data_IF_158505676654
#
_entry.id   IF_158505676654
#
_cell.length_a   1.000
_cell.length_b   1.000
_cell.length_c   1.000
_cell.angle_alpha   90.00
_cell.angle_beta   90.00
_cell.angle_gamma   90.00
#
_symmetry.space_group_name_H-M   'P 1'
#
loop_
_entity.id
_entity.type
_entity.pdbx_description
1 polymer ?
#
# COMPACT_ATOMS: atom_id res chain seq x y z
N UNK A 1 -8.45 -12.38 -4.20
CA UNK A 1 -7.34 -12.69 -3.36
C UNK A 1 -7.14 -14.14 -2.80
N UNK A 2 -6.27 -14.60 -2.62
CA UNK A 2 -6.51 -16.29 -2.43
C UNK A 2 -5.25 -16.02 -0.95
N UNK A 3 -6.04 -16.79 -0.08
CA UNK A 3 -4.93 -17.19 0.94
C UNK A 3 -3.78 -17.63 0.71
N UNK A 4 -2.66 -16.98 1.20
CA UNK A 4 -1.22 -17.34 1.46
C UNK A 4 -0.93 -17.63 2.63
N UNK A 5 -1.47 -18.76 3.17
CA UNK A 5 -1.01 -19.48 4.68
C UNK A 5 0.33 -19.62 4.53
N UNK A 6 1.11 -20.00 3.07
CA UNK A 6 2.43 -19.88 3.73
C UNK A 6 3.44 -18.55 4.19
N UNK A 7 2.80 -17.41 3.90
CA UNK A 7 3.04 -16.44 4.27
C UNK A 7 2.62 -15.41 5.99
N UNK A 8 2.09 -16.54 6.51
CA UNK A 8 1.09 -15.99 8.16
C UNK A 8 2.24 -15.95 8.80
N UNK A 9 3.16 -16.58 8.84
CA UNK A 9 4.33 -16.59 9.74
C UNK A 9 6.00 -15.75 9.29
N UNK A 10 5.55 -15.94 7.86
CA UNK A 10 6.98 -15.26 7.17
C UNK A 10 7.58 -13.81 8.24
N UNK A 11 8.77 -14.11 7.88
CA UNK A 11 9.93 -12.83 8.89
C UNK A 11 9.69 -11.89 8.45
N UNK A 12 9.36 -10.59 9.02
CA UNK A 12 9.37 -8.78 8.43
C UNK A 12 8.07 -8.99 7.57
N UNK A 13 6.73 -9.73 7.02
CA UNK A 13 6.11 -9.59 6.51
C UNK A 13 4.49 -9.91 7.37
N UNK A 14 3.99 -8.74 7.01
CA UNK A 14 2.56 -8.56 7.73
C UNK A 14 1.79 -8.32 7.19
N UNK A 15 0.57 -9.30 6.67
CA UNK A 15 -0.86 -9.61 6.04
C UNK A 15 -1.90 -8.78 6.54
N UNK A 16 -2.35 -7.66 6.76
CA UNK A 16 -3.12 -7.32 7.10
C UNK A 16 -3.60 -6.03 5.97
N UNK A 17 -4.53 -5.23 6.14
CA UNK A 17 -5.55 -4.60 5.45
C UNK A 17 -4.69 -3.35 5.99
N UNK A 18 -4.95 -2.11 5.31
CA UNK A 18 -3.42 -1.13 5.19
C UNK A 18 -2.66 -0.49 4.84
N UNK A 19 -2.12 -1.29 3.65
CA UNK A 19 -0.81 -1.45 3.18
C UNK A 19 -1.72 -1.23 1.33
N UNK A 20 -1.14 -0.11 0.47
CA UNK A 20 -1.28 -0.21 -0.90
C UNK A 20 0.25 0.10 -1.90
N UNK A 21 0.17 -0.53 -2.70
CA UNK A 21 1.37 -0.68 -3.55
C UNK A 21 1.11 0.95 -4.43
N UNK A 22 3.13 1.30 -4.51
CA UNK A 22 2.89 2.70 -5.19
C UNK A 22 3.71 2.54 -6.30
N UNK A 23 2.41 2.58 -7.16
CA UNK A 23 2.82 2.50 -8.92
C UNK A 23 2.27 3.45 -9.69
N UNK A 24 3.42 4.07 -10.77
CA UNK A 24 2.65 5.25 -11.60
C UNK A 24 3.38 5.03 -13.19
N UNK A 25 2.65 5.54 -13.71
CA UNK A 25 3.24 5.12 -15.56
C UNK A 25 3.74 3.82 -15.80
N UNK A 26 2.86 2.99 -14.93
CA UNK A 26 3.30 0.93 -15.05
C UNK A 26 4.83 0.99 -14.59
N UNK A 27 5.70 1.85 -13.74
CA UNK A 27 6.58 1.56 -12.83
C UNK A 27 6.25 1.43 -11.30
N UNK A 28 6.64 0.34 -10.93
CA UNK A 28 6.38 -0.06 -9.68
C UNK A 28 7.84 0.45 -8.42
N UNK A 29 7.17 1.43 -7.39
CA UNK A 29 8.29 1.81 -6.47
C UNK A 29 8.43 1.18 -5.16
N UNK A 30 7.28 0.50 -4.91
CA UNK A 30 7.05 0.32 -3.11
C UNK A 30 6.16 0.02 -3.01
N UNK A 31 5.82 0.27 -1.52
CA UNK A 31 4.47 0.45 -0.95
C UNK A 31 4.54 0.92 0.42
N UNK A 32 3.11 1.74 0.68
CA UNK A 32 2.91 2.34 1.76
C UNK A 32 2.12 1.56 2.63
N UNK A 33 2.20 2.11 4.05
CA UNK A 33 1.04 1.08 5.05
C UNK A 33 1.10 2.47 5.74
N UNK A 34 -0.59 2.41 6.77
CA UNK A 34 -0.61 2.92 7.60
C UNK A 34 -1.26 1.84 8.75
N UNK A 35 -1.39 2.22 10.02
CA UNK A 35 -1.72 1.53 11.04
C UNK A 35 -1.80 1.99 12.41
N UNK A 36 -3.21 1.94 12.38
CA UNK A 36 -3.22 2.44 14.00
C UNK A 36 -4.64 2.76 14.52
N UNK A 37 -5.57 2.90 13.26
CA UNK A 37 -7.42 2.45 13.42
C UNK A 37 -7.67 1.37 12.71
N UNK A 38 -8.94 1.73 12.47
CA UNK A 38 -9.58 0.25 12.02
C UNK A 38 -8.71 -0.27 10.71
N UNK A 39 -8.92 -1.28 10.47
CA UNK A 39 -8.06 -1.39 9.03
C UNK A 39 -8.52 -0.88 8.07
N UNK A 40 -10.40 -0.48 7.71
CA UNK A 40 -10.52 0.38 6.12
C UNK A 40 -10.23 1.49 6.47
N UNK A 41 -9.93 2.05 7.47
CA UNK A 41 -9.56 3.85 7.82
C UNK A 41 -8.04 3.77 7.71
N UNK A 42 -7.23 2.93 7.97
CA UNK A 42 -6.04 2.98 7.29
C UNK A 42 -5.66 2.55 6.10
N UNK A 43 -6.59 1.81 5.68
CA UNK A 43 -6.43 1.54 4.29
C UNK A 43 -7.10 2.89 2.93
N UNK A 44 -7.71 3.68 3.71
CA UNK A 44 -8.08 5.18 3.13
C UNK A 44 -7.43 5.98 3.73
N UNK A 45 -6.52 6.21 4.82
CA UNK A 45 -5.33 7.05 4.72
C UNK A 45 -4.41 6.56 3.63
N UNK A 46 -3.93 5.56 3.79
CA UNK A 46 -2.69 5.45 2.91
C UNK A 46 -3.14 5.42 1.48
N UNK A 47 -4.27 5.35 0.83
CA UNK A 47 -4.92 5.74 -0.18
C UNK A 47 -5.49 7.66 -0.41
N UNK A 48 -5.05 7.69 0.56
CA UNK A 48 -4.93 9.68 0.09
C UNK A 48 -4.02 9.89 -0.15
N UNK A 49 -3.12 9.40 0.89
CA UNK A 49 -1.68 9.65 0.44
C UNK A 49 -0.93 9.56 -0.43
N UNK A 50 -1.36 7.84 -1.50
CA UNK A 50 -1.01 8.20 -2.44
C UNK A 50 -1.74 9.07 -3.59
N UNK A 51 -2.99 9.51 -3.44
CA UNK A 51 -3.52 10.21 -4.27
C UNK A 51 -3.12 11.64 -4.26
N UNK A 52 -2.37 11.99 -3.05
CA UNK A 52 -2.15 13.37 -3.00
C UNK A 52 -0.40 13.62 -3.40
N UNK A 53 0.25 12.79 -3.68
CA UNK A 53 1.26 12.79 -4.77
C UNK A 53 1.03 12.26 -5.93
N UNK A 54 0.22 12.10 -6.29
CA UNK A 54 -0.24 11.42 -7.94
C UNK A 54 0.37 12.36 -8.88
N UNK A 55 0.03 13.70 -8.87
CA UNK A 55 -0.17 14.53 -9.67
C UNK A 55 1.84 15.17 -9.69
N UNK A 56 2.61 14.95 -9.10
CA UNK A 56 3.80 14.99 -8.78
C UNK A 56 4.22 13.50 -9.92
N UNK A 57 3.93 12.82 -9.34
CA UNK A 57 4.67 11.25 -10.34
C UNK A 57 4.11 11.56 -11.53
N UNK A 58 2.94 11.58 -12.01
CA UNK A 58 2.81 11.63 -13.01
C UNK A 58 3.03 12.36 -14.45
N UNK A 59 3.81 13.41 -13.71
CA UNK A 59 4.96 14.32 -14.40
C UNK A 59 6.21 13.82 -14.47
N UNK A 60 6.85 13.01 -13.95
CA UNK A 60 8.17 12.60 -13.65
C UNK A 60 8.29 11.55 -14.66
N UNK A 61 9.16 11.99 -15.88
CA UNK A 61 9.93 11.66 -16.75
C UNK A 61 10.54 10.21 -16.30
#
# INVERSE_FOLDING_TARGET
MGARSDLSFAPDILLIVGGVPISFSGIFYGGVAVSGAKPDIDEECAKAGLEAVADIMDFVD
#
